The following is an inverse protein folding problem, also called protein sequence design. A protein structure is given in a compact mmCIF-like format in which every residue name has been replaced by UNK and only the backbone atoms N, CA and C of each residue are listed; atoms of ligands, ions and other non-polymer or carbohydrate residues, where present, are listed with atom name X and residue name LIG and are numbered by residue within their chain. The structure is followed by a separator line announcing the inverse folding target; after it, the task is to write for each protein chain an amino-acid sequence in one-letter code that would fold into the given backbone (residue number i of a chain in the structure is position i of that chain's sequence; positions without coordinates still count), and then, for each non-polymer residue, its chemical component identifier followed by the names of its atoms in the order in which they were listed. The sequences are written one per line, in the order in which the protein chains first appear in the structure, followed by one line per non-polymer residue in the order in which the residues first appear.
data_IF_615381941725
#
_entry.id   IF_615381941725
#
_cell.length_a   1.000
_cell.length_b   1.000
_cell.length_c   1.000
_cell.angle_alpha   90.00
_cell.angle_beta   90.00
_cell.angle_gamma   90.00
#
_symmetry.space_group_name_H-M   'P 1'
#
loop_
_entity.id
_entity.type
_entity.pdbx_description
1 polymer ?
#
# COMPACT_ATOMS: atom_id res chain seq x y z
N UNK A 1 -25.87 -17.23 -54.43
CA UNK A 1 -24.87 -16.29 -53.73
C UNK A 1 -25.15 -15.58 -52.16
N UNK A 2 -26.44 -14.83 -52.02
CA UNK A 2 -27.12 -14.28 -51.04
C UNK A 2 -27.37 -15.25 -49.98
N UNK A 3 -27.96 -16.37 -49.96
CA UNK A 3 -27.77 -17.22 -48.59
C UNK A 3 -26.33 -17.35 -48.05
N UNK A 4 -25.74 -17.49 -48.27
CA UNK A 4 -24.72 -17.88 -47.82
C UNK A 4 -23.79 -16.39 -46.72
N UNK A 5 -24.03 -15.32 -47.84
CA UNK A 5 -23.87 -14.06 -47.04
C UNK A 5 -24.71 -13.91 -45.48
N UNK A 6 -26.20 -14.15 -45.86
CA UNK A 6 -26.81 -14.63 -44.53
C UNK A 6 -26.63 -14.91 -43.56
N UNK A 7 -26.17 -16.32 -43.83
CA UNK A 7 -25.73 -17.08 -42.71
C UNK A 7 -24.60 -16.51 -42.20
N UNK A 8 -23.21 -16.13 -42.80
CA UNK A 8 -22.19 -15.96 -42.04
C UNK A 8 -22.65 -14.39 -41.58
N UNK A 9 -23.20 -13.24 -41.86
CA UNK A 9 -23.98 -12.63 -40.66
C UNK A 9 -24.77 -13.08 -39.17
N UNK A 10 -24.86 -14.00 -39.64
CA UNK A 10 -26.18 -14.48 -38.05
C UNK A 10 -24.77 -15.33 -37.71
N UNK A 11 -23.70 -15.67 -37.89
CA UNK A 11 -22.73 -16.30 -37.12
C UNK A 11 -21.91 -15.33 -36.59
N UNK A 12 -21.45 -14.17 -37.18
CA UNK A 12 -20.72 -13.02 -36.80
C UNK A 12 -21.87 -12.56 -35.70
N UNK A 13 -23.20 -12.19 -35.93
CA UNK A 13 -23.66 -11.63 -34.66
C UNK A 13 -23.60 -12.78 -33.24
N UNK A 14 -23.63 -14.07 -33.42
CA UNK A 14 -24.17 -14.57 -32.28
C UNK A 14 -22.71 -14.81 -31.60
N UNK A 15 -21.65 -14.94 -32.36
CA UNK A 15 -20.11 -14.81 -31.87
C UNK A 15 -20.50 -13.33 -30.71
N UNK A 16 -20.77 -12.38 -31.61
CA UNK A 16 -20.59 -11.07 -30.63
C UNK A 16 -21.22 -11.43 -29.54
N UNK A 17 -22.55 -11.78 -29.54
CA UNK A 17 -23.12 -11.88 -28.23
C UNK A 17 -23.29 -13.02 -27.14
N UNK A 18 -21.99 -13.45 -28.12
CA UNK A 18 -21.07 -15.21 -26.96
C UNK A 18 -20.04 -13.82 -26.09
N UNK A 19 -19.47 -13.15 -27.06
CA UNK A 19 -18.14 -12.87 -26.22
C UNK A 19 -18.71 -11.42 -25.00
N UNK A 20 -19.95 -10.70 -25.41
CA UNK A 20 -20.63 -9.61 -24.93
C UNK A 20 -21.16 -10.57 -23.52
N UNK A 21 -21.39 -11.61 -23.89
CA UNK A 21 -22.28 -12.32 -22.55
C UNK A 21 -20.82 -12.89 -21.60
N UNK A 22 -20.30 -13.50 -22.32
CA UNK A 22 -19.26 -13.85 -21.18
C UNK A 22 -18.23 -12.50 -20.41
N UNK A 23 -17.98 -11.26 -21.00
CA UNK A 23 -17.63 -9.81 -20.74
C UNK A 23 -18.68 -9.49 -19.30
N UNK A 24 -20.02 -10.01 -19.95
CA UNK A 24 -21.10 -9.41 -18.45
C UNK A 24 -21.06 -10.23 -17.61
N UNK A 25 -20.65 -11.51 -17.62
CA UNK A 25 -20.88 -12.44 -16.67
C UNK A 25 -19.58 -12.42 -15.92
N UNK A 26 -18.84 -12.10 -16.72
CA UNK A 26 -16.84 -12.11 -15.93
C UNK A 26 -16.51 -13.32 -15.18
N UNK A 27 -16.44 -14.72 -15.55
CA UNK A 27 -16.53 -15.28 -14.69
C UNK A 27 -15.17 -15.56 -14.17
N UNK A 28 -14.27 -16.40 -13.36
CA UNK A 28 -13.54 -16.25 -12.28
C UNK A 28 -12.51 -16.50 -13.06
N UNK A 29 -12.39 -17.75 -13.67
CA UNK A 29 -11.45 -18.03 -15.00
C UNK A 29 -10.64 -17.24 -15.70
N UNK A 30 -11.38 -16.12 -15.81
CA UNK A 30 -10.95 -15.24 -17.12
C UNK A 30 -10.21 -14.42 -16.09
N UNK A 31 -10.48 -14.08 -15.00
CA UNK A 31 -9.46 -13.25 -14.20
C UNK A 31 -8.16 -14.20 -13.32
N UNK A 32 -8.65 -15.28 -13.28
CA UNK A 32 -7.15 -16.28 -13.76
C UNK A 32 -6.41 -15.69 -14.50
N UNK A 33 -6.87 -15.98 -16.15
CA UNK A 33 -6.02 -15.65 -17.39
C UNK A 33 -5.30 -14.87 -17.07
N UNK A 34 -5.85 -13.39 -16.87
CA UNK A 34 -5.78 -12.04 -16.59
C UNK A 34 -4.55 -11.87 -15.78
N UNK A 35 -4.49 -11.99 -14.18
CA UNK A 35 -4.00 -12.07 -13.62
C UNK A 35 -2.32 -12.77 -14.02
N UNK A 36 -2.73 -13.92 -14.25
CA UNK A 36 -1.72 -14.45 -15.24
C UNK A 36 -0.97 -14.00 -16.12
N UNK A 37 -1.67 -13.30 -17.28
CA UNK A 37 -0.55 -12.44 -18.23
C UNK A 37 -0.63 -11.37 -17.69
N UNK A 38 -0.48 -11.04 -16.84
CA UNK A 38 -0.28 -9.41 -15.95
C UNK A 38 0.84 -9.83 -15.47
N UNK A 39 1.07 -11.25 -14.33
CA UNK A 39 2.34 -11.45 -13.84
C UNK A 39 3.43 -12.13 -15.05
N UNK A 40 3.10 -12.36 -16.09
CA UNK A 40 4.15 -12.65 -17.19
C UNK A 40 4.68 -11.17 -17.82
N UNK A 41 3.55 -10.39 -17.99
CA UNK A 41 3.93 -8.97 -18.66
C UNK A 41 4.93 -8.53 -17.53
N UNK A 42 4.54 -8.30 -16.13
CA UNK A 42 5.39 -7.98 -15.38
C UNK A 42 7.05 -8.26 -15.61
N UNK A 43 6.81 -9.82 -15.40
CA UNK A 43 8.74 -10.75 -15.01
C UNK A 43 8.86 -10.20 -16.64
N UNK A 44 8.20 -10.25 -17.63
CA UNK A 44 9.36 -9.58 -18.68
C UNK A 44 9.65 -8.18 -19.24
N UNK A 45 9.48 -7.77 -18.21
CA UNK A 45 9.72 -5.87 -18.18
C UNK A 45 11.20 -5.51 -17.50
N UNK A 46 12.08 -5.41 -18.18
CA UNK A 46 13.33 -5.00 -17.39
C UNK A 46 12.95 -4.43 -16.03
N UNK A 47 13.58 -4.99 -14.77
CA UNK A 47 13.84 -4.38 -13.49
C UNK A 47 14.45 -2.49 -13.81
N UNK A 48 13.55 -1.75 -13.55
CA UNK A 48 14.36 -0.08 -13.60
C UNK A 48 14.33 -0.25 -12.31
N UNK A 49 15.95 0.07 -11.72
CA UNK A 49 16.52 -0.06 -10.19
C UNK A 49 16.47 1.60 -10.24
N UNK A 50 16.03 1.97 -9.48
CA UNK A 50 16.06 3.71 -9.11
C UNK A 50 17.30 3.64 -8.35
N UNK A 51 18.30 4.60 -8.31
CA UNK A 51 19.24 5.21 -7.90
C UNK A 51 18.58 6.05 -6.80
N UNK A 52 17.34 6.24 -6.29
CA UNK A 52 16.62 7.52 -5.73
C UNK A 52 15.99 6.46 -4.25
N UNK A 53 15.74 5.57 -4.45
CA UNK A 53 15.16 4.39 -3.65
C UNK A 53 15.80 3.58 -2.94
N UNK A 54 16.15 3.60 -1.78
CA UNK A 54 16.78 2.34 -0.70
C UNK A 54 15.38 1.56 -0.27
N UNK A 55 15.90 0.41 0.00
CA UNK A 55 15.02 -0.41 0.92
C UNK A 55 15.83 -1.02 0.98
N UNK A 56 15.11 -0.82 3.29
CA UNK A 56 16.08 -1.68 3.95
C UNK A 56 14.54 -2.36 4.76
N UNK A 57 15.53 -3.56 4.93
CA UNK A 57 14.49 -4.38 5.43
C UNK A 57 15.03 -5.33 6.65
N UNK A 58 13.86 -5.75 7.56
CA UNK A 58 14.03 -6.27 8.80
C UNK A 58 14.12 -7.83 8.30
N UNK A 59 15.23 -8.67 8.06
CA UNK A 59 14.98 -10.02 8.01
C UNK A 59 15.30 -10.74 8.80
N UNK A 60 15.50 -12.35 8.79
CA UNK A 60 15.80 -13.07 9.38
C UNK A 60 17.35 -13.33 10.28
N UNK A 61 18.28 -12.49 9.76
CA UNK A 61 19.52 -12.28 9.94
C UNK A 61 19.99 -11.10 11.30
N UNK A 62 18.93 -9.93 10.89
CA UNK A 62 18.41 -8.84 11.73
C UNK A 62 18.05 -9.36 12.79
N UNK A 63 16.95 -10.12 12.97
CA UNK A 63 16.41 -10.73 13.87
C UNK A 63 17.18 -11.94 15.02
N UNK A 64 18.15 -12.26 14.68
CA UNK A 64 18.94 -13.07 15.24
C UNK A 64 19.92 -12.72 15.44
N UNK A 65 20.63 -11.01 15.09
CA UNK A 65 21.54 -10.78 15.87
C UNK A 65 20.79 -9.57 16.88
N UNK A 66 20.05 -8.98 16.79
CA UNK A 66 19.46 -8.40 17.62
C UNK A 66 18.32 -8.58 18.36
N UNK A 67 17.72 -9.67 17.93
CA UNK A 67 16.88 -10.38 18.90
C UNK A 67 15.31 -10.63 18.34
N UNK A 68 14.18 -10.94 18.80
CA UNK A 68 12.64 -10.88 18.57
C UNK A 68 12.22 -9.83 18.48
N UNK A 69 11.60 -9.18 16.76
CA UNK A 69 10.78 -8.58 16.23
C UNK A 69 9.56 -8.43 17.17
N UNK A 70 8.09 -7.37 17.80
CA UNK A 70 9.45 -5.99 17.58
C UNK A 70 9.95 -5.09 18.66
N UNK A 71 11.25 -4.95 17.98
CA UNK A 71 12.09 -4.58 18.90
C UNK A 71 11.90 -2.89 19.37
N UNK A 72 12.21 -2.38 20.59
CA UNK A 72 12.08 -1.24 21.37
C UNK A 72 12.31 0.35 20.40
N UNK A 73 11.72 1.27 20.60
CA UNK A 73 11.11 2.21 19.21
C UNK A 73 12.12 3.40 20.00
N UNK A 74 12.98 3.40 20.54
CA UNK A 74 14.44 3.74 20.88
C UNK A 74 15.36 3.20 20.11
N UNK A 75 15.03 1.62 20.00
CA UNK A 75 16.20 1.53 18.67
C UNK A 75 15.95 1.53 17.13
N UNK A 76 14.65 1.24 17.07
CA UNK A 76 14.36 1.89 15.35
C UNK A 76 14.45 3.39 15.35
N UNK A 77 14.39 4.20 16.59
CA UNK A 77 14.59 6.04 16.21
C UNK A 77 16.26 5.51 15.50
N UNK A 78 17.22 5.04 16.30
CA UNK A 78 18.43 5.02 16.15
C UNK A 78 18.86 4.54 15.02
N UNK A 79 17.89 3.38 14.46
CA UNK A 79 18.39 3.37 12.95
C UNK A 79 17.87 3.88 12.00
N UNK A 80 16.65 4.93 12.14
CA UNK A 80 16.06 5.79 11.54
C UNK A 80 16.87 7.04 11.60
N UNK A 81 17.71 7.61 12.31
CA UNK A 81 18.94 8.35 12.75
C UNK A 81 20.00 8.12 11.41
N UNK A 82 20.37 6.99 11.85
CA UNK A 82 21.79 5.97 10.97
C UNK A 82 21.33 6.29 9.39
N UNK A 83 20.08 6.37 9.07
CA UNK A 83 19.50 6.64 7.88
C UNK A 83 19.79 7.65 7.62
N UNK A 84 19.32 8.81 8.11
CA UNK A 84 19.38 10.29 7.80
C UNK A 84 21.21 10.64 8.05
N UNK A 85 21.67 10.13 9.07
CA UNK A 85 23.37 10.23 8.88
C UNK A 85 23.64 9.70 7.56
N UNK A 86 23.28 8.59 7.07
CA UNK A 86 23.84 8.64 5.60
C UNK A 86 23.56 9.16 4.57
N UNK A 87 22.62 9.66 4.86
CA UNK A 87 22.00 11.16 3.70
C UNK A 87 20.56 10.52 3.37
N UNK A 88 19.62 9.95 3.76
CA UNK A 88 18.99 9.88 3.58
C UNK A 88 17.53 11.08 3.54
N UNK A 89 16.89 11.95 2.24
CA UNK A 89 16.20 13.03 2.64
C UNK A 89 14.69 12.85 3.04
N UNK A 90 14.32 11.62 2.69
CA UNK A 90 12.93 11.00 3.90
C UNK A 90 13.00 9.38 4.36
N UNK A 91 12.48 9.44 5.26
CA UNK A 91 12.14 7.89 5.80
C UNK A 91 10.52 7.74 5.35
N UNK A 92 10.44 6.13 4.92
CA UNK A 92 8.74 5.78 5.11
C UNK A 92 9.31 4.70 5.82
N UNK A 93 8.31 4.31 6.99
CA UNK A 93 8.45 3.28 7.91
C UNK A 93 7.16 3.06 7.99
N UNK A 94 7.03 1.65 6.86
CA UNK A 94 5.59 1.25 6.98
C UNK A 94 4.96 0.66 8.47
N UNK A 95 5.17 0.54 9.39
CA UNK A 95 5.15 0.22 10.32
C UNK A 95 4.05 0.91 11.26
N UNK A 96 3.05 0.19 11.67
CA UNK A 96 1.83 0.51 12.43
C UNK A 96 2.51 0.70 14.05
N UNK A 97 1.82 2.13 14.42
CA UNK A 97 2.12 2.56 16.29
C UNK A 97 1.00 3.18 16.98
N UNK A 98 0.14 1.86 16.92
CA UNK A 98 -1.27 2.53 17.35
C UNK A 98 -1.15 1.87 18.93
N UNK A 99 -0.22 1.42 19.44
CA UNK A 99 0.11 1.24 20.99
C UNK A 99 1.01 1.81 21.52
N UNK A 100 1.22 2.27 22.70
CA UNK A 100 2.51 2.58 23.05
C UNK A 100 3.40 1.37 23.41
N UNK A 101 4.99 1.88 23.42
CA UNK A 101 6.13 0.83 23.80
C UNK A 101 5.77 0.11 24.48
N UNK A 102 6.03 -0.87 25.04
CA UNK A 102 5.91 -1.74 26.32
C UNK A 102 7.53 -1.64 27.00
N UNK A 103 8.69 -1.09 26.02
CA UNK A 103 9.94 -1.24 26.84
C UNK A 103 10.56 0.39 26.99
N UNK A 104 9.24 1.76 26.49
CA UNK A 104 9.15 2.29 27.35
C UNK A 104 10.17 3.58 25.98
N UNK A 105 10.14 3.24 24.92
CA UNK A 105 10.97 3.68 23.92
C UNK A 105 10.12 4.98 22.62
N UNK A 106 8.74 5.15 23.53
CA UNK A 106 7.87 6.22 22.65
C UNK A 106 8.82 7.92 23.11
N UNK A 107 8.93 8.30 24.19
CA UNK A 107 9.31 9.70 24.04
C UNK A 107 10.70 9.94 23.26
N UNK A 108 11.90 8.93 22.52
CA UNK A 108 13.05 9.04 22.27
C UNK A 108 12.52 9.04 20.97
N UNK A 109 11.29 8.28 20.39
CA UNK A 109 10.96 8.26 18.93
C UNK A 109 10.37 9.65 18.18
N UNK A 110 9.34 9.80 19.46
CA UNK A 110 8.72 11.13 19.04
C UNK A 110 9.73 12.30 19.03
N UNK A 111 10.90 12.29 19.84
CA UNK A 111 11.92 13.60 19.92
C UNK A 111 12.48 13.40 18.13
N UNK A 112 12.48 12.25 17.94
CA UNK A 112 13.78 11.89 16.37
C UNK A 112 11.99 11.97 15.76
N UNK A 113 11.34 11.80 15.75
CA UNK A 113 9.97 12.13 14.36
C UNK A 113 9.83 13.82 14.16
N UNK A 114 9.92 14.83 15.51
CA UNK A 114 10.02 16.08 15.07
C UNK A 114 11.23 16.92 14.89
N UNK A 115 11.93 16.40 14.72
CA UNK A 115 13.67 17.07 14.07
C UNK A 115 14.08 16.11 12.70
N UNK A 116 13.25 14.96 11.85
CA UNK A 116 13.39 14.37 10.88
C UNK A 116 12.30 14.13 10.11
N UNK A 117 12.18 14.10 8.69
CA UNK A 117 11.34 14.27 8.16
C UNK A 117 10.67 12.67 7.60
N UNK A 118 10.16 11.98 8.37
CA UNK A 118 9.90 10.88 8.71
C UNK A 118 8.26 10.34 8.49
N UNK A 119 7.92 9.73 7.81
CA UNK A 119 6.40 9.46 7.24
C UNK A 119 6.16 7.63 7.89
N UNK A 120 4.85 7.95 8.90
CA UNK A 120 4.52 6.86 9.49
C UNK A 120 3.36 6.32 9.20
N UNK A 121 2.93 4.73 9.12
CA UNK A 121 1.84 3.90 8.70
C UNK A 121 0.48 4.11 8.78
N UNK A 122 -0.69 4.05 8.62
CA UNK A 122 -1.69 4.07 8.85
C UNK A 122 -2.31 3.22 8.06
N UNK A 123 -3.83 2.45 8.52
CA UNK A 123 -4.53 1.37 7.77
C UNK A 123 -5.94 1.64 7.89
N UNK A 124 -6.62 1.36 6.63
CA UNK A 124 -7.53 1.66 7.09
C UNK A 124 -8.67 0.63 7.56
N UNK A 125 -9.59 0.53 8.58
CA UNK A 125 -9.69 -0.33 9.41
C UNK A 125 -11.84 0.02 9.68
N UNK A 126 -12.38 -0.96 9.97
CA UNK A 126 -13.71 -1.06 10.75
C UNK A 126 -13.96 -0.01 12.02
N UNK A 127 -12.95 -0.01 12.53
CA UNK A 127 -12.89 0.52 13.95
C UNK A 127 -11.84 1.41 13.73
N UNK A 128 -12.18 2.49 14.89
CA UNK A 128 -11.03 3.67 14.86
C UNK A 128 -10.39 3.71 15.75
N UNK A 129 -9.00 3.23 15.96
CA UNK A 129 -8.11 2.99 16.99
C UNK A 129 -6.79 4.17 16.94
N UNK A 130 -6.03 4.52 17.58
CA UNK A 130 -5.06 5.82 17.70
C UNK A 130 -5.38 7.07 17.13
N UNK A 131 -4.66 7.64 16.74
CA UNK A 131 -5.08 8.92 15.72
C UNK A 131 -4.89 9.09 14.50
N UNK A 132 -5.79 8.35 13.86
CA UNK A 132 -5.34 8.38 12.64
C UNK A 132 -5.87 9.61 11.84
N UNK A 133 -4.48 10.62 11.17
CA UNK A 133 -5.21 11.60 10.46
C UNK A 133 -6.08 11.46 8.90
N UNK A 134 -7.36 11.67 8.52
CA UNK A 134 -8.07 11.58 7.26
C UNK A 134 -6.71 12.24 6.56
N UNK A 135 -6.54 11.46 5.73
CA UNK A 135 -6.22 11.85 4.35
C UNK A 135 -6.71 11.71 2.99
N UNK A 136 -6.97 13.02 2.34
CA UNK A 136 -8.14 12.90 1.01
C UNK A 136 -7.85 13.49 -0.46
N UNK A 137 -8.04 13.29 -1.42
CA UNK A 137 -8.11 13.58 -2.41
C UNK A 137 -8.86 14.41 -2.60
N UNK A 138 -9.04 15.75 -2.67
CA UNK A 138 -10.35 16.73 -2.73
C UNK A 138 -11.14 15.65 -4.29
N UNK A 139 -12.25 15.43 -4.05
CA UNK A 139 -12.59 14.48 -4.66
C UNK A 139 -13.99 15.16 -5.44
N UNK A 140 -14.70 15.68 -6.62
CA UNK A 140 -16.13 16.14 -6.92
C UNK A 140 -16.90 14.93 -6.71
N UNK A 141 -17.85 14.70 -6.32
CA UNK A 141 -18.75 13.17 -6.64
C UNK A 141 -18.27 12.05 -5.60
N UNK A 142 -19.03 11.21 -5.97
CA UNK A 142 -18.50 9.62 -5.46
C UNK A 142 -17.37 8.58 -6.99
N UNK A 143 -16.76 9.38 -7.42
CA UNK A 143 -16.21 8.45 -8.84
C UNK A 143 -16.06 6.82 -8.68
N UNK A 144 -15.43 6.40 -7.05
CA UNK A 144 -15.28 5.48 -6.80
C UNK A 144 -16.15 4.33 -6.78
N UNK A 145 -17.48 4.65 -6.27
CA UNK A 145 -18.26 3.76 -5.91
C UNK A 145 -18.99 3.39 -7.48
N UNK A 146 -19.38 1.78 -7.11
CA UNK A 146 -19.01 0.92 -6.09
C UNK A 146 -17.80 0.01 -5.89
N UNK A 147 -16.32 0.69 -6.36
CA UNK A 147 -15.09 -0.61 -7.23
C UNK A 147 -14.46 0.14 -5.50
N UNK A 148 -14.51 0.94 -4.65
CA UNK A 148 -13.94 1.09 -3.89
C UNK A 148 -14.87 0.71 -2.05
N UNK A 149 -14.41 -0.19 -1.57
CA UNK A 149 -14.33 -0.57 -0.39
C UNK A 149 -14.41 0.49 0.58
N UNK A 150 -15.30 1.05 1.34
CA UNK A 150 -15.64 2.08 1.96
C UNK A 150 -14.82 1.65 3.69
N UNK A 151 -14.35 2.26 4.31
CA UNK A 151 -13.77 1.59 5.58
C UNK A 151 -14.26 2.17 6.67
N UNK A 152 -15.38 2.06 7.81
CA UNK A 152 -15.87 3.31 8.81
C UNK A 152 -14.86 3.46 9.65
N UNK A 153 -13.46 3.60 9.54
CA UNK A 153 -12.58 3.94 10.51
C UNK A 153 -10.87 3.57 9.95
N UNK A 154 -10.27 3.81 11.01
CA UNK A 154 -8.76 3.78 10.36
C UNK A 154 -7.97 3.77 12.12
N UNK A 155 -6.62 2.70 11.73
CA UNK A 155 -5.42 2.36 12.37
C UNK A 155 -4.58 3.14 12.85
N UNK A 156 -4.15 4.49 13.28
CA UNK A 156 -3.69 5.56 13.32
C UNK A 156 -1.76 5.14 14.66
N UNK A 157 -1.37 6.07 14.29
CA UNK A 157 -0.48 6.07 15.39
C UNK A 157 -0.76 6.41 16.64
N UNK A 158 -0.22 6.31 17.91
CA UNK A 158 -0.18 6.91 19.34
C UNK A 158 -0.35 8.55 18.80
N UNK A 159 -0.98 9.47 19.43
CA UNK A 159 -1.36 10.48 19.57
C UNK A 159 0.37 11.87 19.62
N UNK A 160 1.21 11.46 20.07
CA UNK A 160 2.48 11.84 20.22
C UNK A 160 3.19 11.82 18.62
N UNK A 161 2.90 10.68 17.59
CA UNK A 161 3.72 10.54 16.62
C UNK A 161 2.76 10.87 15.50
N UNK A 162 1.41 10.61 15.82
CA UNK A 162 0.17 11.27 15.18
C UNK A 162 0.40 12.64 15.09
N UNK A 163 1.04 13.57 16.31
CA UNK A 163 1.41 14.99 15.84
C UNK A 163 2.79 15.38 15.29
N UNK A 164 3.84 14.51 15.46
CA UNK A 164 5.43 14.47 14.85
C UNK A 164 5.70 14.03 13.62
N UNK A 165 5.37 13.32 13.07
CA UNK A 165 5.31 13.03 11.35
C UNK A 165 5.02 14.02 10.72
N UNK A 166 6.07 14.56 9.82
CA UNK A 166 5.80 14.87 8.80
C UNK A 166 5.02 15.22 7.84
N UNK A 167 4.09 14.09 7.66
CA UNK A 167 2.85 13.91 6.98
C UNK A 167 1.86 14.74 7.73
N UNK A 168 2.20 15.44 8.32
CA UNK A 168 1.48 16.72 8.63
C UNK A 168 1.90 18.10 8.89
N UNK A 169 2.74 18.52 8.33
CA UNK A 169 3.15 19.75 8.68
C UNK A 169 2.63 20.51 6.77
N UNK A 170 1.58 20.24 6.10
CA UNK A 170 1.10 21.11 4.90
C UNK A 170 0.03 21.64 5.43
#
# INVERSE_FOLDING_TARGET
HKEISMKKWIISILVIIIFCGIRFVDPWFLDMVRMKALDQHQRTQQEEISDKIVTVEIDNESIRERGQWPWPRNELAKDIEELYRMGAAIVVVPILFADADRMGGDQYFDDMLKISPTIIGQIPANQTKGNPVPRGIATIGTPWQPWVYNYEGAVGPIEPFAKSAIDRKS
#
